data_IF_045616008007
#
_entry.id   IF_045616008007
#
_cell.length_a   1.000
_cell.length_b   1.000
_cell.length_c   1.000
_cell.angle_alpha   90.00
_cell.angle_beta   90.00
_cell.angle_gamma   90.00
#
_symmetry.space_group_name_H-M   'P 1'
#
loop_
_entity.id
_entity.type
_entity.pdbx_description
1 polymer ?
#
# COMPACT_ATOMS: atom_id res chain seq x y z
N UNK A 1 26.76 12.80 4.54
CA UNK A 1 27.45 12.16 2.72
C UNK A 1 27.79 11.12 2.93
N UNK A 2 29.29 11.13 3.25
CA UNK A 2 30.22 9.82 3.71
C UNK A 2 29.59 8.80 4.45
N UNK A 3 28.98 8.85 5.88
CA UNK A 3 28.27 8.02 6.29
C UNK A 3 27.15 7.27 5.15
N UNK A 4 26.59 8.19 4.31
CA UNK A 4 25.40 7.39 3.89
C UNK A 4 26.11 6.55 2.76
N UNK A 5 27.00 6.84 1.77
CA UNK A 5 28.11 5.94 1.08
C UNK A 5 28.47 5.19 1.84
N UNK A 6 28.58 5.01 3.05
CA UNK A 6 29.51 3.61 3.32
C UNK A 6 28.66 3.06 3.77
N UNK A 7 27.14 3.60 4.61
CA UNK A 7 25.93 2.29 4.61
C UNK A 7 25.22 1.64 3.28
N UNK A 8 25.17 2.36 2.04
CA UNK A 8 25.13 1.83 0.85
C UNK A 8 25.91 0.97 0.29
N UNK A 9 27.36 0.86 0.41
CA UNK A 9 28.33 0.08 0.45
C UNK A 9 28.50 -0.87 0.91
N UNK A 10 28.21 -1.24 2.29
CA UNK A 10 27.92 -2.12 3.27
C UNK A 10 26.40 -2.80 3.24
N UNK A 11 25.57 -2.47 2.65
CA UNK A 11 24.44 -3.41 2.06
C UNK A 11 24.39 -3.90 0.79
N UNK A 12 25.47 -3.49 -0.24
CA UNK A 12 25.96 -4.16 -0.87
C UNK A 12 26.78 -5.15 -0.60
N UNK A 13 27.29 -5.04 0.19
CA UNK A 13 28.88 -6.39 0.58
C UNK A 13 27.91 -7.37 0.93
N UNK A 14 26.73 -7.13 1.92
CA UNK A 14 26.19 -8.48 1.84
C UNK A 14 25.19 -9.41 1.23
N UNK A 15 25.99 -10.81 0.53
CA UNK A 15 25.44 -11.16 -0.90
C UNK A 15 23.75 -11.53 -0.84
N UNK A 16 23.39 -11.99 0.12
CA UNK A 16 22.13 -12.15 0.02
C UNK A 16 20.66 -10.83 0.28
N UNK A 17 21.39 -9.83 0.26
CA UNK A 17 20.82 -8.59 0.68
C UNK A 17 20.76 -8.54 -0.45
N UNK A 18 22.16 -7.94 -1.13
CA UNK A 18 22.42 -7.70 -2.78
C UNK A 18 21.23 -8.48 -4.32
N UNK A 19 21.48 -9.83 -3.56
CA UNK A 19 20.68 -10.30 -4.79
C UNK A 19 19.01 -10.32 -3.85
N UNK A 20 18.63 -10.35 -3.45
CA UNK A 20 17.57 -9.65 -3.18
C UNK A 20 16.97 -8.17 -3.39
N UNK A 21 17.42 -7.27 -3.44
CA UNK A 21 17.81 -6.25 -3.76
C UNK A 21 18.01 -6.16 -5.95
N UNK A 22 18.74 -6.33 -5.59
CA UNK A 22 19.25 -7.26 -7.83
C UNK A 22 17.72 -7.52 -8.03
N UNK A 23 16.91 -8.71 -7.49
CA UNK A 23 16.04 -9.26 -7.81
C UNK A 23 14.62 -8.63 -7.76
N UNK A 24 14.52 -7.58 -6.96
CA UNK A 24 13.69 -6.98 -6.84
C UNK A 24 13.65 -5.28 -7.79
N UNK A 25 14.59 -4.86 -8.19
CA UNK A 25 14.97 -3.83 -9.36
C UNK A 25 14.36 -4.74 -10.46
N UNK A 26 15.21 -6.15 -10.85
CA UNK A 26 14.99 -6.66 -11.84
C UNK A 26 13.36 -6.85 -12.32
N UNK A 27 12.39 -7.41 -11.12
CA UNK A 27 11.17 -7.76 -11.34
C UNK A 27 10.19 -6.25 -11.52
N UNK A 28 10.50 -5.29 -11.06
CA UNK A 28 10.17 -3.74 -11.68
C UNK A 28 10.15 -3.29 -12.45
N UNK A 29 11.86 -3.77 -13.03
CA UNK A 29 11.84 -3.00 -14.44
C UNK A 29 10.75 -3.81 -15.74
N UNK A 30 10.90 -5.38 -15.51
CA UNK A 30 9.61 -5.85 -15.93
C UNK A 30 8.60 -5.20 -15.94
N UNK A 31 7.91 -4.66 -14.83
CA UNK A 31 6.73 -4.15 -14.36
C UNK A 31 6.52 -2.72 -15.81
N UNK A 32 7.40 -2.22 -14.99
CA UNK A 32 7.54 -0.97 -15.55
C UNK A 32 7.98 -1.28 -17.34
N UNK A 33 8.56 -1.48 -17.74
CA UNK A 33 8.24 -2.04 -19.42
C UNK A 33 7.39 -2.51 -19.90
N UNK A 34 6.92 -3.56 -19.27
CA UNK A 34 4.99 -3.83 -19.57
C UNK A 34 4.01 -2.73 -19.38
N UNK A 35 4.23 -1.73 -18.67
CA UNK A 35 3.38 -0.61 -18.63
C UNK A 35 3.11 0.15 -19.51
N UNK A 36 4.45 0.58 -20.51
CA UNK A 36 4.25 0.76 -21.67
C UNK A 36 3.88 0.09 -22.89
N UNK A 37 3.51 -1.24 -22.99
CA UNK A 37 3.33 -2.26 -24.09
C UNK A 37 1.27 -1.84 -23.96
N UNK A 38 1.42 -1.44 -25.67
CA UNK A 38 -0.29 -0.82 -25.60
C UNK A 38 -0.70 -2.30 -26.07
N UNK A 39 -2.36 -1.87 -25.49
CA UNK A 39 -3.16 -2.95 -26.28
C UNK A 39 -2.85 -3.49 -27.38
N UNK A 40 -2.86 -4.29 -28.47
CA UNK A 40 -2.99 -4.49 -29.83
C UNK A 40 -4.53 -3.92 -30.57
N UNK A 41 -4.37 -3.05 -31.28
CA UNK A 41 -5.27 -2.65 -31.85
C UNK A 41 -5.70 -1.04 -31.64
N UNK A 42 -4.73 -0.67 -30.55
CA UNK A 42 -4.78 0.87 -30.11
C UNK A 42 -3.75 1.73 -30.59
N UNK A 43 -3.67 2.46 -31.34
CA UNK A 43 -2.65 3.45 -31.69
C UNK A 43 -2.46 4.67 -30.51
N UNK A 44 -1.15 4.55 -29.88
CA UNK A 44 -0.56 5.32 -29.02
C UNK A 44 -0.52 6.50 -29.23
N UNK A 45 -0.43 7.01 -30.51
CA UNK A 45 0.09 8.56 -31.26
C UNK A 45 -1.48 9.31 -30.60
N UNK A 46 -2.49 8.52 -30.79
CA UNK A 46 -3.82 9.29 -30.26
C UNK A 46 -4.30 9.06 -28.98
N UNK A 47 -3.81 8.69 -28.24
CA UNK A 47 -4.42 8.71 -27.04
C UNK A 47 -3.71 10.12 -26.12
N UNK A 48 -3.26 11.16 -26.68
CA UNK A 48 -3.72 12.21 -25.89
C UNK A 48 -5.02 13.05 -25.36
N UNK A 49 -5.88 12.53 -26.05
CA UNK A 49 -7.08 13.41 -25.92
C UNK A 49 -7.74 12.10 -24.41
N UNK A 50 -6.95 11.04 -24.09
CA UNK A 50 -7.17 10.25 -22.67
C UNK A 50 -6.54 10.43 -21.90
N UNK A 51 -4.96 10.90 -21.89
CA UNK A 51 -4.41 11.44 -21.00
C UNK A 51 -4.75 12.74 -20.07
N UNK A 52 -5.28 13.63 -21.38
CA UNK A 52 -5.89 14.88 -20.54
C UNK A 52 -6.85 14.64 -19.62
N UNK A 53 -8.11 14.04 -20.46
CA UNK A 53 -9.34 13.59 -19.62
C UNK A 53 -8.79 13.03 -18.30
N UNK A 54 -7.55 11.70 -17.86
CA UNK A 54 -7.59 11.30 -17.32
C UNK A 54 -6.84 11.31 -16.20
N UNK A 55 -6.15 13.54 -16.23
CA UNK A 55 -5.89 14.05 -15.26
C UNK A 55 -6.70 14.21 -14.25
N UNK A 56 -8.02 14.20 -14.38
CA UNK A 56 -8.49 14.65 -13.19
C UNK A 56 -9.45 12.97 -12.91
N UNK A 57 -9.99 13.34 -11.90
CA UNK A 57 -11.30 12.21 -11.39
C UNK A 57 -10.60 11.04 -10.73
N UNK A 58 -11.02 10.09 -9.98
CA UNK A 58 -11.03 8.98 -10.02
C UNK A 58 -10.43 7.93 -11.14
N UNK A 59 -10.55 8.50 -12.31
CA UNK A 59 -9.40 7.79 -13.02
C UNK A 59 -8.12 8.22 -12.91
N UNK A 60 -7.86 9.18 -13.05
CA UNK A 60 -6.63 9.92 -12.20
C UNK A 60 -5.93 9.22 -11.27
N UNK A 61 -6.38 8.92 -10.32
CA UNK A 61 -6.36 7.69 -9.20
C UNK A 61 -5.68 6.44 -9.42
N UNK A 62 -6.81 6.00 -10.91
CA UNK A 62 -6.54 4.65 -11.19
C UNK A 62 -5.08 4.47 -11.94
N UNK A 63 -4.95 5.60 -12.77
CA UNK A 63 -3.49 5.41 -13.64
C UNK A 63 -2.54 6.09 -13.14
N UNK A 64 -2.41 7.03 -11.66
CA UNK A 64 -1.77 6.86 -10.86
C UNK A 64 -1.00 5.62 -10.20
N UNK A 65 -1.73 4.82 -9.24
CA UNK A 65 -1.70 3.43 -9.09
C UNK A 65 -0.78 2.54 -10.14
N UNK A 66 -1.62 2.66 -11.48
CA UNK A 66 -1.30 1.83 -12.67
C UNK A 66 0.10 2.35 -13.33
N UNK A 67 0.79 3.50 -12.08
CA UNK A 67 1.92 3.95 -12.83
C UNK A 67 1.91 4.65 -14.61
N UNK A 68 0.53 4.88 -15.10
CA UNK A 68 0.41 5.65 -16.45
C UNK A 68 -0.04 4.67 -17.01
N UNK A 69 0.23 3.04 -16.86
CA UNK A 69 -0.41 2.33 -17.85
C UNK A 69 -2.02 2.14 -17.82
N UNK A 70 -3.03 2.94 -17.18
CA UNK A 70 -4.60 2.98 -17.67
C UNK A 70 -4.49 4.15 -18.76
N UNK A 71 -3.80 5.32 -18.51
CA UNK A 71 -3.58 6.95 -19.48
C UNK A 71 -3.20 5.51 -20.77
N UNK A 72 -2.11 5.19 -20.94
CA UNK A 72 -1.88 4.76 -22.25
C UNK A 72 -1.99 3.22 -22.66
N UNK A 73 -3.44 2.89 -22.33
CA UNK A 73 -3.97 1.78 -22.84
C UNK A 73 -2.90 0.52 -23.26
N UNK A 74 -2.28 0.39 -21.87
CA UNK A 74 -1.75 -0.53 -22.14
C UNK A 74 -1.59 -2.50 -21.32
N UNK A 75 -1.11 -3.01 -21.26
CA UNK A 75 -1.59 -4.37 -21.26
C UNK A 75 -1.38 -4.85 -20.16
N UNK A 76 -1.23 -3.49 -19.24
CA UNK A 76 -0.97 -3.57 -17.24
C UNK A 76 -2.28 -2.67 -17.11
N UNK A 77 -3.11 -2.07 -17.56
CA UNK A 77 -3.82 -0.54 -17.59
C UNK A 77 -5.21 -1.21 -16.16
N UNK A 78 -5.43 -2.42 -16.30
CA UNK A 78 -6.48 -2.48 -14.72
C UNK A 78 -5.05 -2.86 -13.81
N UNK A 79 -3.58 -2.69 -13.92
CA UNK A 79 -2.47 -3.01 -12.70
C UNK A 79 -3.06 -3.69 -11.76
N UNK A 80 -2.76 -3.72 -10.24
CA UNK A 80 -3.03 -4.55 -9.37
C UNK A 80 -4.55 -4.58 -8.57
N UNK A 81 -4.81 -3.75 -9.32
CA UNK A 81 -6.83 -3.06 -8.67
C UNK A 81 -7.66 -4.24 -8.35
N UNK A 82 -7.72 -4.92 -9.54
CA UNK A 82 -8.79 -6.23 -9.01
C UNK A 82 -8.28 -7.42 -8.32
N UNK A 83 -7.14 -7.42 -8.01
CA UNK A 83 -6.09 -8.59 -6.75
C UNK A 83 -6.41 -7.44 -5.45
N UNK A 84 -6.19 -6.40 -5.20
CA UNK A 84 -6.39 -5.48 -4.27
C UNK A 84 -7.85 -6.04 -3.69
N UNK A 85 -8.97 -5.15 -4.66
CA UNK A 85 -10.05 -6.04 -4.42
C UNK A 85 -10.34 -7.18 -3.82
N UNK A 86 -9.97 -8.06 -4.47
CA UNK A 86 -9.80 -9.65 -4.08
C UNK A 86 -9.49 -9.81 -2.81
N UNK A 87 -8.62 -9.22 -2.56
CA UNK A 87 -7.51 -9.81 -1.76
C UNK A 87 -8.32 -8.93 -0.16
N UNK A 88 -9.24 -7.80 -0.08
CA UNK A 88 -10.07 -7.42 0.43
C UNK A 88 -11.49 -7.84 0.86
N UNK A 89 -12.07 -8.74 -0.11
CA UNK A 89 -13.39 -9.36 -0.01
C UNK A 89 -13.02 -10.82 0.74
N UNK A 90 -11.80 -11.28 0.61
CA UNK A 90 -11.45 -13.11 1.35
C UNK A 90 -11.12 -12.12 2.67
N UNK A 91 -10.45 -10.80 2.72
CA UNK A 91 -9.81 -10.75 4.50
C UNK A 91 -11.46 -10.40 5.14
N UNK A 92 -12.54 -9.78 4.15
CA UNK A 92 -13.73 -9.27 4.97
C UNK A 92 -14.54 -11.02 5.22
N UNK A 93 -14.23 -11.83 4.35
CA UNK A 93 -15.36 -13.47 4.23
C UNK A 93 -14.44 -13.93 5.71
N UNK A 94 -12.77 -13.56 5.91
CA UNK A 94 -12.24 -14.63 6.64
C UNK A 94 -12.73 -14.09 8.12
N UNK A 95 -13.68 -12.73 8.37
CA UNK A 95 -13.97 -12.58 9.67
C UNK A 95 -15.34 -13.16 9.79
N UNK A 96 -16.22 -12.81 8.49
CA UNK A 96 -17.85 -13.23 8.87
C UNK A 96 -18.05 -14.43 8.72
N UNK A 97 -16.83 -15.29 7.85
CA UNK A 97 -17.56 -16.93 7.73
C UNK A 97 -16.98 -17.47 8.55
N UNK A 98 -16.99 -18.73 9.34
CA UNK A 98 -16.24 -19.22 9.70
C UNK A 98 -15.46 -20.42 9.83
N UNK A 99 -15.86 -20.84 7.85
CA UNK A 99 -14.99 -21.61 7.13
C UNK A 99 -13.91 -20.88 6.96
N UNK A 100 -13.70 -19.23 6.12
CA UNK A 100 -12.50 -18.63 6.20
C UNK A 100 -11.71 -18.74 7.51
N UNK A 101 -12.41 -18.18 8.54
CA UNK A 101 -11.57 -18.31 9.46
C UNK A 101 -10.51 -19.34 10.23
N UNK A 102 -11.65 -20.37 9.96
CA UNK A 102 -10.83 -21.73 10.69
C UNK A 102 -9.63 -22.12 9.40
N UNK A 103 -9.71 -21.53 7.94
CA UNK A 103 -8.34 -21.78 7.18
C UNK A 103 -7.25 -20.91 7.32
N UNK A 104 -7.59 -19.30 8.54
CA UNK A 104 -7.04 -18.46 8.79
C UNK A 104 -5.59 -18.76 9.94
N UNK A 105 -6.84 -19.73 10.86
CA UNK A 105 -5.83 -20.64 11.42
C UNK A 105 -5.05 -21.74 11.56
N UNK A 106 -5.48 -22.28 10.31
CA UNK A 106 -5.00 -23.59 9.73
C UNK A 106 -2.96 -22.95 9.81
N UNK A 107 -2.40 -22.12 9.52
CA UNK A 107 -1.07 -21.42 9.34
C UNK A 107 -0.81 -21.42 8.06
N UNK A 108 0.20 -22.13 7.65
CA UNK A 108 1.08 -21.66 5.85
C UNK A 108 0.13 -22.57 4.90
N UNK A 109 -0.59 -23.33 5.72
CA UNK A 109 -1.19 -24.28 4.60
C UNK A 109 -2.69 -23.69 4.30
N UNK A 110 -3.16 -23.23 5.30
CA UNK A 110 -4.54 -22.58 5.01
C UNK A 110 -4.65 -21.05 4.12
N UNK A 111 -3.15 -20.06 4.51
CA UNK A 111 -3.03 -19.14 3.97
C UNK A 111 -2.96 -19.22 2.45
N UNK A 112 -1.96 -20.55 1.68
CA UNK A 112 -1.72 -20.83 0.74
C UNK A 112 -2.96 -21.02 -0.07
N UNK A 113 -4.05 -22.02 0.39
CA UNK A 113 -5.58 -21.81 -0.05
C UNK A 113 -6.22 -20.66 -0.27
N UNK A 114 -6.38 -19.60 1.17
CA UNK A 114 -6.16 -18.22 0.97
C UNK A 114 -5.84 -17.50 -0.51
N UNK A 115 -4.63 -17.51 -0.56
CA UNK A 115 -4.10 -17.17 -1.76
C UNK A 115 -4.62 -17.35 -3.32
N UNK A 116 -5.07 -18.82 -3.30
CA UNK A 116 -5.85 -19.26 -4.32
C UNK A 116 -6.79 -18.83 -4.70
N UNK A 117 -8.26 -18.96 -3.70
CA UNK A 117 -9.02 -18.31 -3.52
C UNK A 117 -9.29 -16.51 -4.29
N UNK A 118 -7.94 -15.78 -3.41
CA UNK A 118 -7.96 -14.54 -3.86
C UNK A 118 -7.16 -14.66 -5.33
N UNK A 119 -6.67 -15.10 -5.95
CA UNK A 119 -6.40 -15.41 -7.33
C UNK A 119 -7.75 -16.05 -8.66
N UNK A 120 -8.29 -16.54 -8.16
CA UNK A 120 -9.47 -16.51 -9.04
C UNK A 120 -10.76 -15.72 -8.55
N UNK A 121 -10.89 -15.05 -7.40
CA UNK A 121 -11.80 -13.99 -7.10
C UNK A 121 -11.02 -12.88 -8.36
N UNK A 122 -9.95 -12.42 -8.66
CA UNK A 122 -9.14 -11.82 -9.35
C UNK A 122 -9.62 -11.88 -10.74
N UNK A 123 -9.47 -13.20 -11.31
CA UNK A 123 -9.99 -13.22 -12.65
C UNK A 123 -11.56 -13.10 -12.55
N UNK A 124 -12.08 -13.18 -11.94
CA UNK A 124 -13.43 -12.91 -11.80
C UNK A 124 -13.91 -11.07 -12.01
N UNK A 125 -13.39 -10.79 -10.89
CA UNK A 125 -13.41 -9.01 -10.85
C UNK A 125 -12.67 -8.48 -12.11
N UNK A 126 -11.58 -9.16 -12.63
CA UNK A 126 -10.87 -8.70 -14.02
C UNK A 126 -11.90 -8.50 -14.91
N UNK A 127 -12.79 -10.20 -15.03
CA UNK A 127 -13.87 -10.09 -15.96
C UNK A 127 -14.46 -9.10 -16.24
N UNK A 128 -14.98 -8.79 -15.11
CA UNK A 128 -15.97 -7.42 -14.74
C UNK A 128 -15.42 -5.56 -15.47
N UNK A 129 -14.12 -6.11 -14.68
CA UNK A 129 -13.57 -4.73 -15.00
C UNK A 129 -13.55 -4.45 -16.23
N UNK A 130 -12.42 -5.23 -16.84
CA UNK A 130 -11.80 -5.21 -18.11
C UNK A 130 -12.82 -4.54 -19.39
N UNK A 131 -14.24 -5.32 -19.85
CA UNK A 131 -15.21 -4.42 -20.29
C UNK A 131 -15.79 -3.36 -20.26
N UNK A 132 -15.76 -2.78 -19.12
CA UNK A 132 -15.80 -1.32 -18.50
C UNK A 132 -14.75 -0.36 -19.01
N UNK A 133 -13.78 -0.73 -18.75
CA UNK A 133 -12.47 -0.12 -19.17
C UNK A 133 -12.53 -0.37 -20.61
N UNK A 134 -13.12 -0.88 -21.21
CA UNK A 134 -13.07 -0.79 -22.56
C UNK A 134 -14.02 -0.06 -23.05
N UNK A 135 -15.10 0.05 -22.72
CA UNK A 135 -16.35 0.87 -22.89
C UNK A 135 -15.71 2.49 -22.60
N UNK A 136 -15.08 2.42 -21.59
CA UNK A 136 -14.39 3.93 -21.56
C UNK A 136 -13.20 4.25 -22.05
N UNK A 137 -12.40 3.44 -22.44
CA UNK A 137 -11.81 3.50 -23.87
C UNK A 137 -12.35 3.97 -25.12
N UNK A 138 -13.36 3.03 -25.56
CA UNK A 138 -13.85 3.65 -26.71
C UNK A 138 -14.75 4.92 -26.24
N UNK A 139 -15.25 5.39 -25.16
CA UNK A 139 -16.06 6.63 -25.73
C UNK A 139 -14.94 7.98 -25.39
N UNK A 140 -13.74 7.57 -24.85
CA UNK A 140 -13.00 8.77 -24.71
C UNK A 140 -12.37 9.06 -25.97
N UNK A 141 -11.49 7.63 -26.33
CA UNK A 141 -10.44 7.78 -27.29
C UNK A 141 -10.77 7.00 -28.45
N UNK A 142 -11.95 7.05 -29.24
CA UNK A 142 -12.79 6.41 -30.08
C UNK A 142 -11.80 6.48 -31.58
N UNK A 143 -10.85 7.20 -31.73
CA UNK A 143 -9.93 7.48 -33.26
C UNK A 143 -8.91 6.56 -32.71
N UNK A 144 -8.73 6.75 -31.63
CA UNK A 144 -7.58 5.75 -31.37
C UNK A 144 -7.22 4.10 -31.35
N UNK A 145 -8.63 3.37 -31.58
CA UNK A 145 -9.08 2.25 -31.84
C UNK A 145 -8.97 2.03 -33.35
N UNK A 146 -8.10 1.06 -33.91
CA UNK A 146 -8.19 0.59 -34.83
C UNK A 146 -9.49 0.28 -35.23
N UNK A 147 -10.35 -0.70 -34.45
CA UNK A 147 -11.46 -1.00 -34.37
C UNK A 147 -12.37 -0.08 -34.90
N UNK A 148 -12.52 0.97 -34.69
CA UNK A 148 -13.66 1.77 -35.16
C UNK A 148 -13.19 2.58 -36.45
N UNK A 149 -11.81 3.12 -36.74
CA UNK A 149 -10.76 3.89 -37.15
C UNK A 149 -11.28 2.22 -38.77
N UNK A 150 -10.49 1.40 -38.53
CA UNK A 150 -10.74 0.49 -39.81
C UNK A 150 -11.57 -0.72 -39.27
N UNK A 151 -12.50 -1.10 -39.50
CA UNK A 151 -13.40 -2.02 -39.12
C UNK A 151 -13.35 -3.65 -39.95
N UNK A 152 -12.57 -3.48 -41.05
CA UNK A 152 -12.35 -4.33 -42.27
C UNK A 152 -11.40 -5.32 -41.53
N UNK A 153 -10.09 -4.39 -40.49
CA UNK A 153 -8.75 -4.98 -40.39
C UNK A 153 -9.00 -5.64 -38.96
N UNK A 154 -9.78 -5.41 -38.07
CA UNK A 154 -10.43 -5.77 -36.89
C UNK A 154 -12.07 -5.68 -36.24
N UNK A 155 -12.64 -6.83 -36.73
CA UNK A 155 -14.01 -6.41 -35.85
C UNK A 155 -13.95 -5.99 -34.28
N UNK A 156 -14.92 -4.74 -34.01
CA UNK A 156 -14.93 -4.39 -32.69
C UNK A 156 -15.25 -5.49 -31.97
N UNK A 157 -16.05 -6.78 -31.82
CA UNK A 157 -16.19 -8.06 -31.22
C UNK A 157 -14.99 -8.16 -30.88
N UNK A 158 -14.17 -9.13 -32.10
CA UNK A 158 -12.63 -9.30 -32.13
C UNK A 158 -11.74 -8.91 -30.90
N UNK A 159 -11.91 -7.47 -31.51
CA UNK A 159 -11.12 -6.14 -30.56
C UNK A 159 -11.46 -6.20 -28.86
N UNK A 160 -12.96 -6.49 -28.72
CA UNK A 160 -12.73 -6.51 -27.18
C UNK A 160 -12.70 -7.74 -26.56
N UNK A 161 -12.99 -9.19 -27.18
CA UNK A 161 -12.78 -9.85 -26.43
C UNK A 161 -10.73 -10.75 -26.30
N UNK A 162 -10.32 -10.33 -27.13
CA UNK A 162 -8.94 -10.43 -27.38
C UNK A 162 -8.30 -9.39 -26.59
N UNK A 163 -8.53 -7.98 -26.36
CA UNK A 163 -7.89 -7.34 -25.17
C UNK A 163 -8.64 -7.66 -23.58
N UNK A 164 -10.00 -8.04 -23.75
CA UNK A 164 -10.59 -8.56 -22.26
C UNK A 164 -9.23 -9.55 -21.52
N UNK A 165 -8.77 -10.70 -22.55
CA UNK A 165 -7.82 -11.55 -22.81
C UNK A 165 -6.80 -11.53 -22.11
N UNK A 166 -5.80 -10.42 -22.51
CA UNK A 166 -5.02 -9.51 -22.46
C UNK A 166 -4.71 -8.74 -21.45
N UNK A 167 -5.96 -8.32 -21.13
CA UNK A 167 -6.21 -7.49 -19.75
C UNK A 167 -6.24 -8.27 -18.60
N UNK A 168 -6.89 -9.48 -18.58
CA UNK A 168 -6.87 -10.80 -17.50
C UNK A 168 -5.37 -10.84 -17.66
N UNK A 169 -4.75 -11.39 -18.71
CA UNK A 169 -3.69 -12.05 -18.35
C UNK A 169 -2.60 -11.19 -17.79
N UNK A 170 -2.70 -9.79 -18.15
CA UNK A 170 -1.42 -8.55 -17.78
C UNK A 170 -2.19 -8.66 -16.26
N UNK A 171 -2.79 -8.27 -15.56
CA UNK A 171 -3.47 -8.56 -14.35
C UNK A 171 -2.47 -9.73 -13.48
N UNK A 172 -3.14 -10.85 -13.99
CA UNK A 172 -2.38 -12.00 -13.80
C UNK A 172 -0.78 -12.37 -13.63
N UNK A 173 -0.50 -11.51 -14.33
CA UNK A 173 0.67 -11.37 -14.40
C UNK A 173 1.52 -10.22 -13.66
N UNK A 174 1.11 -9.38 -13.44
CA UNK A 174 1.62 -8.35 -12.70
C UNK A 174 1.48 -8.77 -10.90
N UNK A 175 0.32 -9.58 -11.13
CA UNK A 175 0.18 -10.45 -9.74
C UNK A 175 1.12 -10.86 -9.00
N UNK A 176 1.64 -12.16 -10.35
CA UNK A 176 2.84 -13.06 -9.82
C UNK A 176 3.98 -12.36 -9.71
N UNK A 177 4.28 -11.15 -10.43
CA UNK A 177 5.25 -10.07 -10.22
C UNK A 177 5.41 -10.35 -8.48
N UNK A 178 3.98 -9.11 -7.92
CA UNK A 178 4.53 -8.87 -6.61
C UNK A 178 4.34 -10.12 -5.88
N UNK A 179 3.78 -11.01 -6.03
CA UNK A 179 4.31 -12.51 -4.80
C UNK A 179 5.76 -12.80 -5.36
N UNK A 180 6.05 -12.89 -6.31
CA UNK A 180 7.74 -13.10 -6.64
C UNK A 180 8.72 -12.10 -6.14
N UNK A 181 8.85 -10.85 -5.34
CA UNK A 181 9.16 -9.51 -5.41
C UNK A 181 9.56 -9.72 -3.67
N UNK A 182 7.40 -10.24 -3.26
CA UNK A 182 7.64 -10.36 -2.08
C UNK A 182 8.59 -12.28 -1.46
N UNK A 183 8.42 -12.85 -2.06
CA UNK A 183 8.86 -14.34 -1.88
C UNK A 183 10.79 -14.40 -2.02
N UNK A 184 11.06 -13.35 -3.11
CA UNK A 184 12.31 -13.62 -3.76
C UNK A 184 13.22 -12.17 -3.62
N UNK A 185 12.66 -11.36 -2.85
CA UNK A 185 13.11 -9.76 -2.94
C UNK A 185 12.89 -8.85 -1.45
N UNK A 186 12.55 -7.71 -1.59
CA UNK A 186 12.55 -7.04 0.01
C UNK A 186 10.82 -6.43 -0.12
N UNK A 187 10.28 -6.50 0.94
CA UNK A 187 9.46 -6.12 1.24
C UNK A 187 8.10 -6.76 0.85
N UNK A 188 6.98 -5.80 0.83
CA UNK A 188 5.87 -6.26 0.16
C UNK A 188 5.86 -6.35 -1.35
N UNK A 189 5.51 -7.42 -2.13
CA UNK A 189 5.70 -6.65 -3.86
C UNK A 189 5.25 -5.91 -3.90
N UNK A 190 3.66 -5.97 -3.73
CA UNK A 190 2.80 -5.88 -4.20
C UNK A 190 2.69 -4.32 -4.14
N UNK A 191 3.07 -3.98 -3.05
CA UNK A 191 2.77 -2.44 -2.61
C UNK A 191 4.39 -1.49 -3.36
N UNK A 192 5.48 -2.28 -3.39
CA UNK A 192 6.58 -1.72 -4.05
C UNK A 192 5.95 -1.30 -5.68
N UNK A 193 4.98 -2.30 -6.23
CA UNK A 193 4.90 -2.03 -7.87
C UNK A 193 4.00 -0.93 -7.43
N UNK A 194 2.81 -0.57 -6.43
CA UNK A 194 2.21 0.61 -6.33
C UNK A 194 2.58 1.87 -6.51
N UNK A 195 3.87 1.62 -5.22
CA UNK A 195 4.98 2.70 -4.97
C UNK A 195 5.73 3.31 -6.06
N UNK A 196 6.34 2.53 -6.89
CA UNK A 196 7.10 2.22 -8.38
C UNK A 196 5.78 3.06 -9.53
N UNK A 197 4.87 2.50 -9.44
CA UNK A 197 3.64 3.23 -10.37
C UNK A 197 3.45 5.14 -9.96
N UNK A 198 3.55 5.33 -8.62
CA UNK A 198 2.81 6.32 -7.88
C UNK A 198 4.66 7.36 -8.03
N UNK A 199 5.43 7.36 -7.43
CA UNK A 199 7.14 7.61 -7.63
C UNK A 199 7.07 7.89 -9.42
N UNK A 200 6.83 6.93 -10.15
CA UNK A 200 6.86 7.44 -12.26
C UNK A 200 6.52 8.50 -12.44
N UNK A 201 5.03 9.05 -11.78
CA UNK A 201 4.58 9.97 -12.41
C UNK A 201 5.20 11.39 -11.75
N UNK A 202 5.77 11.60 -10.61
CA UNK A 202 5.90 13.17 -9.62
C UNK A 202 6.70 12.99 -10.09
N UNK A 203 7.66 13.24 -11.20
CA UNK A 203 8.90 13.51 -11.85
C UNK A 203 7.98 14.75 -13.25
N UNK A 204 6.83 14.01 -13.95
CA UNK A 204 5.88 14.92 -14.85
C UNK A 204 4.71 15.61 -14.05
N UNK A 205 4.86 14.90 -12.86
CA UNK A 205 3.61 16.30 -12.33
C UNK A 205 4.40 17.68 -12.05
N UNK A 206 5.48 17.63 -11.30
CA UNK A 206 6.62 18.37 -10.62
C UNK A 206 6.69 19.13 -12.10
N UNK A 207 7.46 19.29 -13.30
CA UNK A 207 7.46 19.73 -14.39
C UNK A 207 6.26 20.23 -14.77
N UNK A 208 5.10 19.67 -14.74
CA UNK A 208 3.66 20.30 -15.16
C UNK A 208 3.35 21.47 -14.44
N UNK A 209 3.76 21.27 -13.04
CA UNK A 209 3.20 22.53 -12.34
C UNK A 209 4.53 23.55 -12.23
N UNK A 210 5.65 23.68 -12.78
CA UNK A 210 6.77 24.34 -12.60
C UNK A 210 6.05 24.97 -13.69
N UNK A 211 6.27 24.87 -15.05
CA UNK A 211 5.72 24.82 -16.13
C UNK A 211 4.79 26.09 -15.97
N UNK A 212 3.57 25.63 -15.63
CA UNK A 212 1.75 26.36 -15.24
C UNK A 212 2.52 27.36 -14.31
N UNK A 213 3.17 27.46 -13.49
CA UNK A 213 3.39 28.10 -12.33
C UNK A 213 4.59 29.64 -12.67
N UNK A 214 5.45 28.75 -13.63
CA UNK A 214 6.16 29.88 -14.72
C UNK A 214 5.49 31.10 -15.65
N UNK A 215 4.40 30.42 -16.20
CA UNK A 215 3.68 30.48 -17.38
C UNK A 215 2.73 32.22 -16.56
N UNK A 216 2.17 32.10 -15.11
CA UNK A 216 1.56 32.79 -14.35
C UNK A 216 2.65 33.57 -13.92
N UNK A 217 3.75 33.71 -13.66
CA UNK A 217 4.59 34.79 -12.86
C UNK A 217 4.70 34.24 -11.67
N UNK A 218 4.13 32.84 -11.07
CA UNK A 218 4.48 32.12 -9.62
C UNK A 218 5.29 31.28 -8.95
N UNK A 219 6.76 31.83 -9.42
CA UNK A 219 8.01 30.87 -9.09
C UNK A 219 8.31 31.17 -7.58
N UNK A 220 7.76 32.00 -6.83
CA UNK A 220 7.52 32.02 -4.93
C UNK A 220 6.06 31.14 -4.81
N UNK A 221 5.13 30.99 -5.55
CA UNK A 221 4.16 30.15 -4.99
C UNK A 221 4.68 28.96 -4.99
N UNK A 222 5.45 28.29 -6.24
CA UNK A 222 6.17 27.02 -6.29
C UNK A 222 6.83 26.45 -5.28
N UNK A 223 7.66 27.92 -4.98
CA UNK A 223 8.57 27.07 -3.83
C UNK A 223 7.97 26.76 -2.36
N UNK A 224 6.88 27.91 -2.19
CA UNK A 224 6.05 27.85 -1.40
C UNK A 224 5.39 26.29 -1.29
N UNK A 225 4.93 25.90 -2.01
CA UNK A 225 4.19 24.26 -2.44
C UNK A 225 5.57 23.12 -2.08
N UNK A 226 6.50 23.15 -2.58
CA UNK A 226 7.85 22.17 -2.42
C UNK A 226 7.84 22.54 -0.61
N UNK A 227 7.76 23.55 0.04
CA UNK A 227 7.96 23.35 0.95
C UNK A 227 6.70 22.82 1.62
N UNK A 228 5.98 23.30 1.79
CA UNK A 228 4.53 22.54 2.18
C UNK A 228 4.58 21.43 2.05
N UNK A 229 4.44 20.74 0.65
CA UNK A 229 4.74 19.37 0.45
C UNK A 229 5.60 18.58 1.71
N UNK A 230 7.09 19.46 1.92
CA UNK A 230 8.15 18.46 2.62
C UNK A 230 8.00 18.40 3.67
N UNK A 231 6.91 19.47 4.22
CA UNK A 231 6.11 19.58 5.48
C UNK A 231 5.30 18.54 5.68
N UNK A 232 4.40 18.07 4.87
CA UNK A 232 3.68 17.03 4.74
C UNK A 232 4.18 16.13 4.90
N UNK A 233 5.19 16.00 4.17
CA UNK A 233 5.81 14.39 4.37
C UNK A 233 6.14 14.09 5.33
N UNK A 234 7.18 15.05 6.58
CA UNK A 234 7.55 14.91 7.38
C UNK A 234 6.79 14.47 8.63
N UNK A 235 5.62 15.29 8.38
CA UNK A 235 3.93 15.29 8.95
C UNK A 235 3.49 13.23 9.31
N UNK A 236 3.53 13.07 8.27
CA UNK A 236 3.12 11.77 7.81
C UNK A 236 4.29 10.87 8.33
N UNK A 237 5.40 10.70 8.36
CA UNK A 237 6.42 10.16 8.38
C UNK A 237 6.64 10.17 9.94
N UNK A 238 6.58 10.99 11.20
CA UNK A 238 6.15 11.08 12.64
C UNK A 238 4.65 10.37 12.64
N UNK A 239 3.68 10.28 12.14
CA UNK A 239 3.19 9.92 12.45
C UNK A 239 2.81 8.12 12.30
N UNK A 240 3.54 7.82 11.25
CA UNK A 240 3.29 5.83 10.63
C UNK A 240 4.97 5.31 11.82
N UNK A 241 5.41 6.25 11.98
CA UNK A 241 7.25 6.12 13.17
C UNK A 241 6.19 6.29 14.83
N UNK A 242 5.13 6.79 14.47
CA UNK A 242 4.74 7.07 16.35
C UNK A 242 4.26 5.93 17.03
N UNK A 243 4.87 6.02 18.09
CA UNK A 243 4.58 4.73 19.06
C UNK A 243 4.50 5.04 20.35
N UNK A 244 3.16 4.51 21.19
CA UNK A 244 2.97 4.58 22.78
C UNK A 244 3.84 3.16 23.03
N UNK A 245 4.93 3.46 23.90
CA UNK A 245 5.24 3.03 24.78
C UNK A 245 4.99 1.95 26.10
N UNK A 246 4.73 0.77 26.07
CA UNK A 246 3.99 0.21 27.64
C UNK A 246 5.45 -0.24 28.53
N UNK A 247 5.26 0.70 29.79
CA UNK A 247 6.18 -0.28 30.43
C UNK A 247 5.70 -1.75 31.09
N UNK A 248 6.86 -2.89 30.36
CA UNK A 248 6.39 -4.22 31.45
C UNK A 248 7.60 -4.20 32.00
N UNK A 249 7.66 -5.01 33.14
CA UNK A 249 8.30 -5.53 33.91
C UNK A 249 8.47 -6.70 34.18
N UNK A 250 9.76 -7.45 33.98
CA UNK A 250 9.93 -8.94 34.01
C UNK A 250 10.07 -9.66 35.65
N UNK A 251 9.17 -10.64 35.79
CA UNK A 251 9.64 -11.21 37.12
C UNK A 251 10.99 -11.38 37.76
N UNK A 252 11.79 -11.01 39.04
CA UNK A 252 12.71 -11.30 38.90
C UNK A 252 13.01 -12.53 39.46
N UNK A 253 13.92 -13.80 39.04
CA UNK A 253 13.80 -15.34 39.12
C UNK A 253 15.23 -14.89 39.78
N UNK A 254 15.35 -15.50 40.96
CA UNK A 254 16.71 -15.79 42.06
C UNK A 254 16.76 -17.67 41.63
N UNK A 255 18.63 -17.75 41.04
CA UNK A 255 18.93 -19.13 40.64
C UNK A 255 19.95 -19.56 41.14
N UNK A 256 20.24 -19.46 42.49
CA UNK A 256 21.31 -19.33 43.64
C UNK A 256 21.47 -18.40 44.30
N UNK A 257 22.86 -17.80 44.04
CA UNK A 257 23.26 -16.49 44.63
C UNK A 257 23.12 -15.14 43.59
N UNK A 258 22.44 -15.59 42.21
CA UNK A 258 21.99 -14.93 41.28
C UNK A 258 21.05 -14.05 40.99
N UNK A 259 20.71 -12.95 40.92
CA UNK A 259 19.53 -12.33 40.52
C UNK A 259 19.21 -12.34 39.07
N UNK A 260 18.33 -12.77 38.32
CA UNK A 260 18.49 -12.61 37.05
C UNK A 260 16.83 -12.17 36.52
N UNK A 261 16.51 -10.97 35.52
CA UNK A 261 15.47 -10.31 35.03
C UNK A 261 15.03 -9.00 35.95
N UNK A 262 14.25 -8.23 36.37
CA UNK A 262 13.74 -7.38 36.73
C UNK A 262 14.13 -5.78 35.97
N UNK A 263 14.24 -6.56 34.68
CA UNK A 263 14.66 -5.36 33.89
C UNK A 263 13.15 -4.47 32.96
N UNK A 264 13.26 -3.24 33.38
CA UNK A 264 12.23 -2.95 32.42
C UNK A 264 11.85 -2.80 31.10
N UNK A 265 10.92 -3.30 30.51
CA UNK A 265 11.24 -3.64 28.88
C UNK A 265 10.02 -2.84 28.19
N UNK A 266 10.28 -2.45 27.14
CA UNK A 266 8.72 -1.48 26.46
C UNK A 266 8.08 -2.38 25.66
N UNK A 267 6.55 -2.23 25.57
CA UNK A 267 5.49 -2.54 24.47
C UNK A 267 5.87 -1.42 23.60
N UNK A 268 5.99 -0.96 22.10
CA UNK A 268 5.78 -0.35 20.86
C UNK A 268 4.32 -0.90 20.77
N UNK A 269 3.64 0.10 21.17
CA UNK A 269 2.03 0.15 20.38
C UNK A 269 2.44 1.18 19.46
N UNK A 270 2.33 1.06 18.06
CA UNK A 270 2.00 2.10 16.64
C UNK A 270 1.06 2.42 17.11
N UNK A 271 0.69 3.99 16.82
CA UNK A 271 -0.50 4.50 16.47
C UNK A 271 -1.08 5.02 15.32
N UNK A 272 -0.40 3.87 13.93
CA UNK A 272 -0.98 3.64 13.13
C UNK A 272 -0.29 2.48 12.89
N UNK A 273 -0.78 0.84 13.74
CA UNK A 273 -0.68 -0.40 13.73
C UNK A 273 -1.58 -1.18 12.60
N UNK A 274 -2.96 -0.05 11.98
CA UNK A 274 -3.37 -0.88 10.45
C UNK A 274 -2.14 -0.22 9.28
N UNK A 275 -1.56 0.32 9.31
CA UNK A 275 -0.43 0.63 8.25
C UNK A 275 -1.40 1.46 7.15
N UNK A 276 -1.01 1.52 6.39
CA UNK A 276 -1.80 1.57 4.89
C UNK A 276 -3.16 1.20 4.20
N UNK A 277 -3.24 0.18 4.51
CA UNK A 277 -4.30 -0.73 4.44
C UNK A 277 -5.94 -0.47 4.45
N UNK A 278 -6.12 0.38 5.69
CA UNK A 278 -7.24 0.90 5.73
C UNK A 278 -7.93 1.84 4.47
N UNK A 279 -6.80 2.48 3.77
CA UNK A 279 -7.12 3.24 3.04
C UNK A 279 -7.34 3.12 1.63
N UNK A 280 -6.55 2.12 1.63
CA UNK A 280 -6.07 0.85 0.21
C UNK A 280 -7.76 0.48 0.11
N UNK A 281 -8.48 0.08 1.41
CA UNK A 281 -9.63 -0.36 1.34
C UNK A 281 -10.84 0.72 1.01
N UNK A 282 -10.65 1.57 1.77
CA UNK A 282 -11.77 3.13 1.61
C UNK A 282 -11.92 3.19 0.41
N UNK A 283 -10.16 3.38 -0.57
CA UNK A 283 -9.91 3.62 -2.18
C UNK A 283 -11.04 2.55 -3.07
N UNK A 284 -10.64 1.05 -2.73
CA UNK A 284 -11.56 0.49 -3.55
C UNK A 284 -12.80 0.00 -3.26
N UNK A 285 -13.71 0.12 -1.95
CA UNK A 285 -15.22 0.88 -2.04
C UNK A 285 -15.24 1.85 -2.89
N UNK A 286 -14.87 2.50 -2.75
CA UNK A 286 -15.02 4.13 -3.63
C UNK A 286 -15.41 3.63 -4.79
N UNK A 287 -14.49 3.29 -5.30
CA UNK A 287 -14.34 2.43 -6.85
C UNK A 287 -15.39 1.69 -7.54
N UNK A 288 -16.25 1.38 -6.48
CA UNK A 288 -17.27 0.49 -6.80
C UNK A 288 -18.20 1.19 -7.33
N UNK A 289 -19.15 1.82 -6.76
CA UNK A 289 -19.91 2.96 -7.05
C UNK A 289 -19.79 4.01 -8.50
N UNK A 290 -17.86 4.06 -8.75
CA UNK A 290 -17.54 4.88 -9.98
C UNK A 290 -17.57 3.71 -10.74
N UNK A 291 -17.81 2.14 -10.74
CA UNK A 291 -17.80 1.57 -11.70
C UNK A 291 -19.01 0.95 -12.08
N UNK A 292 -19.95 0.96 -11.22
CA UNK A 292 -21.07 0.64 -11.70
C UNK A 292 -21.67 1.74 -12.90
N UNK A 293 -21.42 3.31 -12.44
CA UNK A 293 -21.82 4.23 -12.58
C UNK A 293 -21.80 4.41 -14.21
N UNK A 294 -20.44 3.58 -14.44
CA UNK A 294 -19.53 3.35 -15.77
C UNK A 294 -20.89 2.66 -16.81
N UNK A 295 -21.68 2.09 -16.10
CA UNK A 295 -22.36 0.63 -17.00
C UNK A 295 -23.69 1.74 -17.44
N UNK A 296 -24.14 2.80 -16.51
CA UNK A 296 -25.64 3.19 -16.70
C UNK A 296 -25.03 4.78 -17.33
N UNK A 297 -24.59 4.76 -18.33
CA UNK A 297 -24.54 6.79 -18.85
C UNK A 297 -25.47 7.31 -18.72
N UNK A 298 -26.54 7.07 -19.21
CA UNK A 298 -27.83 7.83 -19.96
C UNK A 298 -28.95 7.50 -18.77
N UNK A 299 -29.01 7.26 -17.69
CA UNK A 299 -29.34 7.24 -16.36
C UNK A 299 -29.83 8.35 -15.28
N UNK A 300 -30.50 8.85 -14.97
CA UNK A 300 -30.59 9.97 -13.79
C UNK A 300 -29.65 9.40 -12.82
N UNK A 301 -29.94 8.38 -12.62
CA UNK A 301 -29.65 7.95 -11.32
C UNK A 301 -27.65 7.67 -11.67
N UNK A 302 -27.62 7.10 -12.56
CA UNK A 302 -25.97 7.03 -13.15
C UNK A 302 -25.04 8.12 -13.16
N UNK A 303 -25.73 9.31 -13.61
CA UNK A 303 -25.20 10.53 -13.52
C UNK A 303 -24.57 11.48 -12.45
N UNK A 304 -26.30 11.40 -11.37
CA UNK A 304 -25.81 11.93 -9.94
C UNK A 304 -25.00 11.23 -9.23
N UNK A 305 -25.03 9.34 -9.56
CA UNK A 305 -23.55 9.08 -8.82
C UNK A 305 -21.88 8.81 -9.58
N UNK A 306 -22.12 9.29 -11.20
CA UNK A 306 -20.92 9.06 -11.40
C UNK A 306 -20.22 10.56 -11.35
N UNK A 307 -20.73 11.71 -11.30
CA UNK A 307 -21.03 13.37 -10.40
C UNK A 307 -20.69 13.28 -9.13
N UNK A 308 -20.78 12.86 -8.12
CA UNK A 308 -20.99 12.80 -6.62
C UNK A 308 -19.28 11.70 -6.73
N UNK A 309 -19.50 10.80 -7.15
CA UNK A 309 -18.37 9.81 -6.72
C UNK A 309 -17.27 9.94 -7.56
N UNK A 310 -17.17 10.03 -8.68
CA UNK A 310 -15.91 10.72 -9.55
C UNK A 310 -15.26 11.97 -9.62
N UNK A 311 -15.91 12.71 -8.99
CA UNK A 311 -15.28 14.47 -8.30
C UNK A 311 -14.83 14.22 -7.33
N UNK A 312 -13.19 14.17 -6.93
CA UNK A 312 -12.71 13.73 -5.62
C UNK A 312 -13.05 15.32 -5.14
N UNK A 313 -13.09 16.99 -5.19
CA UNK A 313 -12.86 18.03 -5.04
C UNK A 313 -14.02 17.64 -4.06
N UNK A 314 -15.81 17.24 -4.60
CA UNK A 314 -17.00 16.92 -3.93
C UNK A 314 -16.57 16.66 -2.19
N UNK A 315 -17.86 17.62 -1.83
CA UNK A 315 -17.97 17.61 -0.31
C UNK A 315 -18.21 15.74 -0.01
N UNK A 316 -19.52 15.74 -0.47
CA UNK A 316 -19.67 14.09 -0.08
C UNK A 316 -18.98 12.88 -0.60
N UNK A 317 -18.04 13.09 -1.47
CA UNK A 317 -16.67 12.22 -1.88
C UNK A 317 -15.71 12.28 -0.79
N UNK A 318 -15.49 13.58 -0.03
CA UNK A 318 -14.35 13.56 1.01
C UNK A 318 -15.08 12.93 2.43
N UNK A 319 -16.41 13.17 2.35
CA UNK A 319 -16.76 12.89 4.04
C UNK A 319 -17.08 11.34 4.41
N UNK A 320 -17.59 10.47 3.07
CA UNK A 320 -17.74 9.24 2.54
C UNK A 320 -16.12 8.73 3.16
N UNK A 321 -15.68 9.24 2.07
CA UNK A 321 -13.73 8.60 1.79
C UNK A 321 -12.94 8.71 3.56
N UNK A 322 -13.40 9.60 4.38
CA UNK A 322 -13.02 10.02 5.75
C UNK A 322 -13.73 9.19 6.41
N UNK A 323 -14.61 8.87 6.49
CA UNK A 323 -15.67 8.37 7.20
C UNK A 323 -15.71 6.72 7.05
N UNK A 324 -14.86 6.26 5.85
CA UNK A 324 -14.38 4.93 5.33
C UNK A 324 -13.39 4.75 6.23
N UNK A 325 -12.04 5.44 5.98
CA UNK A 325 -10.99 5.50 6.53
C UNK A 325 -11.15 4.91 7.72
N UNK A 326 -11.91 6.03 9.13
CA UNK A 326 -11.65 5.90 10.39
C UNK A 326 -12.34 4.60 10.52
N UNK A 327 -13.44 4.14 9.85
CA UNK A 327 -14.00 2.99 10.28
C UNK A 327 -13.27 1.73 9.79
N UNK A 328 -12.37 1.89 8.76
CA UNK A 328 -11.63 0.60 8.47
C UNK A 328 -10.05 0.40 9.08
N UNK A 329 -9.61 1.99 9.84
CA UNK A 329 -8.96 1.91 10.65
C UNK A 329 -8.87 0.95 11.93
N UNK A 330 -10.15 1.66 12.35
CA UNK A 330 -10.63 0.72 13.90
C UNK A 330 -10.90 -0.73 13.69
N UNK A 331 -11.43 -1.16 12.42
CA UNK A 331 -11.51 -2.42 11.69
C UNK A 331 -10.17 -3.53 11.83
N UNK A 332 -9.34 -2.77 10.95
CA UNK A 332 -8.32 -3.50 11.04
C UNK A 332 -7.26 -3.33 12.04
N UNK A 333 -7.48 -2.42 13.14
CA UNK A 333 -6.50 -2.35 14.12
C UNK A 333 -6.82 -3.70 14.89
N UNK A 334 -8.14 -3.70 14.94
CA UNK A 334 -8.82 -5.13 15.51
C UNK A 334 -8.35 -6.81 15.44
N UNK A 335 -8.18 -6.42 13.87
CA UNK A 335 -7.53 -7.43 13.25
C UNK A 335 -6.56 -7.82 13.69
N UNK A 336 -5.43 -7.23 13.42
CA UNK A 336 -4.05 -6.95 13.31
C UNK A 336 -3.40 -7.49 14.76
N UNK A 337 -4.15 -6.48 15.75
CA UNK A 337 -3.57 -6.56 17.39
C UNK A 337 -4.48 -7.34 17.95
N UNK A 338 -3.92 -8.59 18.47
CA UNK A 338 -4.90 -9.28 19.38
C UNK A 338 -4.39 -9.34 21.09
N UNK A 339 -5.40 -8.19 21.62
CA UNK A 339 -4.93 -7.70 22.95
C UNK A 339 -4.78 -9.52 24.26
N UNK A 340 -5.75 -10.30 23.92
CA UNK A 340 -5.65 -11.56 24.39
C UNK A 340 -4.51 -12.41 24.06
N UNK A 341 -4.00 -12.53 22.92
CA UNK A 341 -3.09 -13.10 22.89
C UNK A 341 -1.59 -12.42 23.40
N UNK A 342 -1.41 -10.87 23.03
CA UNK A 342 -0.66 -10.72 23.83
C UNK A 342 -0.03 -10.44 25.05
N UNK A 343 -1.63 -10.36 25.88
CA UNK A 343 -1.23 -10.66 27.59
C UNK A 343 -1.13 -11.95 27.95
N UNK A 344 -1.43 -13.14 27.24
CA UNK A 344 -0.91 -14.53 27.31
C UNK A 344 0.46 -14.38 27.16
N UNK A 345 0.96 -14.17 26.11
CA UNK A 345 2.09 -14.38 25.48
C UNK A 345 3.61 -13.61 26.83
N UNK A 346 2.83 -12.48 27.22
CA UNK A 346 3.37 -11.94 28.40
C UNK A 346 3.36 -12.67 29.80
N UNK A 347 2.34 -13.27 29.80
CA UNK A 347 1.88 -13.69 31.59
C UNK A 347 3.36 -15.28 31.01
N UNK A 348 3.05 -15.75 29.90
CA UNK A 348 4.09 -16.69 29.52
C UNK A 348 5.48 -16.90 29.62
N UNK A 349 5.95 -15.41 29.34
CA UNK A 349 6.93 -14.69 29.55
C UNK A 349 7.46 -14.44 31.15
N UNK A 350 6.73 -14.41 32.13
CA UNK A 350 6.96 -13.87 33.21
C UNK A 350 6.53 -12.45 33.49
N UNK A 351 6.41 -11.60 31.98
CA UNK A 351 5.90 -10.12 32.09
C UNK A 351 4.54 -9.83 33.12
N UNK A 352 4.83 -8.85 33.15
CA UNK A 352 3.69 -8.09 33.94
C UNK A 352 3.76 -6.18 33.51
N UNK A 353 2.60 -5.70 33.80
CA UNK A 353 2.83 -4.12 33.43
C UNK A 353 2.20 -3.69 34.92
N UNK A 354 3.13 -2.63 35.68
CA UNK A 354 2.59 -2.52 36.80
C UNK A 354 1.33 -2.15 37.34
N UNK A 355 0.63 -2.35 38.06
CA UNK A 355 -0.44 -1.87 38.54
C UNK A 355 -1.71 -2.23 37.89
N UNK A 356 -1.42 -3.67 36.92
CA UNK A 356 -2.34 -4.39 36.19
C UNK A 356 -2.09 -5.85 36.44
N UNK A 357 -3.25 -6.60 36.76
CA UNK A 357 -3.04 -7.94 37.26
C UNK A 357 -2.83 -8.62 35.88
N UNK A 358 -2.08 -9.74 35.70
CA UNK A 358 -1.61 -10.19 34.98
C UNK A 358 -2.84 -11.18 34.45
N UNK A 359 -3.12 -11.28 32.64
CA UNK A 359 -4.17 -12.29 32.20
C UNK A 359 -4.99 -10.95 31.51
N UNK A 360 -6.44 -11.64 31.94
CA UNK A 360 -7.66 -10.76 31.11
C UNK A 360 -7.76 -9.29 31.84
N UNK A 361 -7.04 -8.81 32.70
CA UNK A 361 -7.03 -7.41 32.76
C UNK A 361 -6.14 -7.10 32.49
N UNK A 362 -4.58 -7.13 31.95
CA UNK A 362 -3.71 -6.89 30.85
C UNK A 362 -4.57 -6.56 29.98
N UNK A 363 -5.02 -8.00 29.15
CA UNK A 363 -6.14 -7.91 27.72
C UNK A 363 -6.73 -6.81 27.78
N UNK A 364 -7.55 -6.43 28.86
CA UNK A 364 -8.42 -5.09 29.09
C UNK A 364 -7.96 -3.96 28.80
N UNK A 365 -6.58 -3.67 29.33
CA UNK A 365 -5.97 -2.36 29.48
C UNK A 365 -5.08 -2.33 28.31
N UNK A 366 -4.58 -2.65 27.40
CA UNK A 366 -3.66 -2.61 26.24
C UNK A 366 -4.87 -2.72 25.22
N UNK A 367 -6.34 -3.06 25.22
CA UNK A 367 -7.00 -2.89 24.25
C UNK A 367 -7.69 -1.64 24.05
N UNK A 368 -8.12 -1.12 25.57
CA UNK A 368 -8.25 0.46 26.30
C UNK A 368 -7.11 1.53 25.53
N UNK A 369 -5.87 1.00 25.43
CA UNK A 369 -5.15 1.79 24.91
C UNK A 369 -5.04 2.09 23.83
N UNK A 370 -4.82 0.74 22.68
CA UNK A 370 -5.37 0.73 21.57
C UNK A 370 -6.40 1.53 21.12
N UNK A 371 -7.91 1.35 21.63
CA UNK A 371 -8.70 2.40 20.96
C UNK A 371 -8.54 3.82 21.41
N UNK A 372 -8.05 3.94 21.93
CA UNK A 372 -7.47 5.33 22.38
C UNK A 372 -6.70 6.10 21.74
N UNK A 373 -5.39 4.92 21.03
CA UNK A 373 -4.34 5.59 20.35
C UNK A 373 -5.07 5.65 18.65
N UNK A 374 -5.97 4.69 18.31
CA UNK A 374 -6.35 4.51 17.41
C UNK A 374 -7.18 5.58 16.62
N UNK A 375 -8.04 6.63 17.73
CA UNK A 375 -8.96 7.60 17.33
C UNK A 375 -8.32 8.94 16.97
N UNK A 376 -7.29 9.20 17.39
CA UNK A 376 -6.49 10.64 17.01
C UNK A 376 -5.59 9.70 15.72
N UNK A 377 -4.93 8.71 15.36
CA UNK A 377 -4.49 7.89 14.55
C UNK A 377 -5.10 8.24 13.11
N UNK A 378 -6.63 7.35 13.21
CA UNK A 378 -7.71 7.55 12.56
C UNK A 378 -8.16 8.73 11.64
N UNK A 379 -8.54 10.18 12.67
CA UNK A 379 -8.61 11.25 12.34
C UNK A 379 -7.59 11.61 11.41
N UNK A 380 -5.92 11.79 11.62
CA UNK A 380 -5.06 12.34 11.08
C UNK A 380 -4.94 11.52 9.56
N UNK A 381 -5.04 10.31 9.64
CA UNK A 381 -5.27 9.38 8.35
C UNK A 381 -6.24 9.87 7.81
N UNK A 382 -7.01 9.89 7.90
CA UNK A 382 -8.37 10.57 7.73
C UNK A 382 -8.36 11.89 6.45
N UNK A 383 -7.45 13.27 7.60
CA UNK A 383 -7.22 14.51 7.72
C UNK A 383 -6.13 14.39 6.17
N UNK A 384 -4.68 13.46 6.39
CA UNK A 384 -3.78 13.59 5.67
C UNK A 384 -4.87 12.78 4.01
N UNK A 385 -5.75 12.33 4.17
CA UNK A 385 -6.52 11.71 2.90
C UNK A 385 -7.39 12.63 2.26
N UNK A 386 -7.77 13.58 3.04
CA UNK A 386 -8.22 14.44 2.21
C UNK A 386 -7.87 16.38 1.69
N UNK A 387 -6.32 16.45 2.23
CA UNK A 387 -5.02 16.76 1.97
C UNK A 387 -5.04 17.37 0.40
N UNK A 388 -5.20 16.35 -0.54
CA UNK A 388 -5.14 16.97 -2.41
C UNK A 388 -6.49 17.34 -2.66
N UNK A 389 -7.68 17.37 -1.83
CA UNK A 389 -8.96 18.18 -2.11
C UNK A 389 -8.12 19.82 -1.96
N UNK A 390 -7.91 20.20 -0.71
CA UNK A 390 -7.33 21.40 0.02
C UNK A 390 -6.05 22.20 -0.93
N UNK A 391 -5.39 21.42 -1.36
CA UNK A 391 -3.97 21.84 -2.20
C UNK A 391 -4.68 22.29 -3.64
N UNK A 392 -5.67 21.83 -4.37
CA UNK A 392 -6.49 22.04 -5.60
C UNK A 392 -7.54 22.77 -5.13
N UNK A 393 -8.47 23.46 -4.30
CA UNK A 393 -8.70 24.47 -3.70
C UNK A 393 -7.99 26.07 -3.69
N UNK A 394 -6.51 25.88 -3.45
CA UNK A 394 -5.26 27.00 -3.58
C UNK A 394 -5.19 26.76 -4.88
N UNK A 395 -5.47 25.88 -5.69
CA UNK A 395 -4.92 26.28 -6.85
C UNK A 395 -4.04 25.27 -7.72
N UNK A 396 -3.34 24.51 -6.97
CA UNK A 396 -1.98 23.11 -7.37
C UNK A 396 -3.02 22.42 -8.19
N UNK A 397 -2.22 22.01 -9.35
CA UNK A 397 -2.53 21.44 -10.51
C UNK A 397 -3.37 20.05 -9.57
N UNK A 398 -4.30 19.08 -10.33
CA UNK A 398 -4.66 18.16 -9.66
C UNK A 398 -3.66 16.95 -9.78
N UNK A 399 -3.28 16.80 -11.10
CA UNK A 399 -1.90 15.82 -11.24
C UNK A 399 -0.86 15.77 -9.84
N UNK A 400 -0.16 17.32 -9.49
CA UNK A 400 0.42 17.42 -8.53
C UNK A 400 -0.12 17.20 -7.34
N UNK A 401 -1.49 17.81 -7.28
CA UNK A 401 -2.25 17.86 -5.37
C UNK A 401 -2.23 16.56 -5.03
N UNK A 402 -2.38 15.10 -5.88
CA UNK A 402 -2.42 13.75 -5.43
C UNK A 402 -1.01 13.59 -4.21
N UNK A 403 -0.05 14.60 -4.73
CA UNK A 403 1.26 14.14 -4.54
C UNK A 403 1.09 14.66 -3.12
N UNK A 404 0.55 15.70 -2.44
CA UNK A 404 0.22 16.28 -0.98
C UNK A 404 -0.15 15.33 0.25
N UNK A 405 -0.78 14.48 0.02
CA UNK A 405 -1.69 13.58 0.48
C UNK A 405 -2.14 12.52 -0.12
N UNK A 406 -3.69 12.38 -0.01
CA UNK A 406 -4.82 11.29 -0.30
C UNK A 406 -3.60 9.47 0.12
N UNK A 407 -4.12 8.73 -0.61
CA UNK A 407 -3.59 7.18 -0.84
C UNK A 407 -2.14 7.23 -1.50
N UNK A 408 -1.92 8.02 -2.01
CA UNK A 408 0.00 7.87 -2.83
C UNK A 408 0.67 7.87 -1.73
N UNK A 409 0.80 9.68 -1.21
CA UNK A 409 1.72 9.93 -0.12
C UNK A 409 1.85 8.47 0.98
N UNK A 410 0.28 8.16 1.33
CA UNK A 410 0.33 7.42 2.65
C UNK A 410 1.38 5.96 2.19
N UNK A 411 1.04 5.73 0.93
CA UNK A 411 1.24 4.48 0.57
C UNK A 411 2.85 4.71 0.24
N UNK A 412 3.39 5.44 -0.11
CA UNK A 412 5.29 6.21 -1.09
C UNK A 412 5.56 5.84 0.60
N UNK A 413 5.57 6.64 1.99
CA UNK A 413 5.83 6.53 2.74
C UNK A 413 5.62 5.19 3.68
N UNK A 414 4.33 5.08 4.11
CA UNK A 414 4.51 3.19 4.29
C UNK A 414 5.75 2.67 3.80
N UNK A 415 5.21 2.15 2.59
CA UNK A 415 6.26 1.11 1.69
C UNK A 415 7.63 1.23 1.84
N UNK A 416 8.02 2.65 1.85
CA UNK A 416 9.48 3.08 2.10
C UNK A 416 9.46 2.67 3.43
N UNK A 417 9.27 2.95 4.34
CA UNK A 417 9.65 2.59 6.13
C UNK A 417 9.35 1.27 6.18
N UNK A 418 8.12 0.57 5.62
CA UNK A 418 8.45 -0.97 6.09
C UNK A 418 9.52 -1.47 5.29
N UNK A 419 9.85 -0.95 4.24
CA UNK A 419 11.12 -1.57 3.17
C UNK A 419 12.32 -1.37 3.88
N UNK A 420 12.68 -0.29 4.83
CA UNK A 420 13.72 0.02 5.47
C UNK A 420 13.80 -0.48 6.77
N UNK A 421 12.51 -0.74 7.04
CA UNK A 421 12.95 -1.99 8.77
C UNK A 421 13.31 -3.13 8.41
N UNK A 422 12.88 -4.03 7.31
CA UNK A 422 13.18 -5.06 7.00
C UNK A 422 14.67 -4.95 6.40
N UNK A 423 15.14 -4.09 6.04
CA UNK A 423 16.46 -4.03 5.39
C UNK A 423 17.35 -3.64 6.68
N UNK A 424 16.91 -2.97 8.11
CA UNK A 424 17.82 -2.97 9.03
C UNK A 424 17.46 -4.25 9.93
N UNK A 425 16.59 -5.30 9.92
CA UNK A 425 16.01 -5.82 10.58
C UNK A 425 17.27 -7.33 9.93
N UNK A 426 17.60 -7.25 8.68
CA UNK A 426 18.81 -8.09 7.78
C UNK A 426 20.14 -7.77 8.00
N UNK A 427 20.25 -6.67 8.24
CA UNK A 427 21.18 -6.23 8.71
C UNK A 427 21.74 -6.65 10.00
N UNK A 428 20.76 -6.08 11.21
CA UNK A 428 20.99 -6.60 12.68
C UNK A 428 20.96 -8.22 12.60
N UNK A 429 20.45 -8.95 11.78
CA UNK A 429 20.41 -10.52 11.80
C UNK A 429 22.14 -11.37 11.57
N UNK A 430 22.75 -10.27 10.51
CA UNK A 430 23.99 -10.77 10.15
C UNK A 430 25.14 -9.71 11.25
N UNK A 431 24.93 -8.99 11.41
CA UNK A 431 25.87 -8.55 12.82
C UNK A 431 25.78 -9.45 14.19
N UNK A 432 24.91 -10.11 14.67
CA UNK A 432 24.80 -11.06 15.27
C UNK A 432 25.51 -12.27 14.81
N UNK A 433 25.07 -13.06 13.76
CA UNK A 433 25.85 -14.02 12.97
C UNK A 433 27.42 -13.97 13.03
N UNK A 434 27.87 -12.31 12.65
CA UNK A 434 29.25 -12.50 12.66
C UNK A 434 30.17 -12.58 13.99
N UNK A 435 29.23 -11.73 14.83
CA UNK A 435 29.45 -11.96 16.36
C UNK A 435 29.90 -13.43 16.58
N UNK A 436 28.82 -14.25 16.02
CA UNK A 436 28.96 -15.67 16.85
C UNK A 436 30.10 -16.13 16.31
N UNK A 437 30.28 -15.92 14.91
CA UNK A 437 31.46 -16.74 14.17
C UNK A 437 32.67 -16.14 13.93
N UNK A 438 32.85 -14.98 14.99
CA UNK A 438 34.12 -14.67 14.81
C UNK A 438 34.86 -14.87 17.00
N UNK A 439 34.12 -16.05 17.05
CA UNK A 439 33.78 -16.13 18.83
C UNK A 439 34.26 -15.05 19.78
N UNK A 440 33.86 -13.87 19.99
CA UNK A 440 33.56 -13.12 20.66
C UNK A 440 32.71 -12.52 21.55
N UNK A 441 31.78 -13.66 21.25
CA UNK A 441 30.62 -14.46 22.83
C UNK A 441 31.54 -15.49 22.98
N UNK A 442 32.33 -15.72 23.98
CA UNK A 442 32.64 -16.84 24.77
C UNK A 442 32.13 -16.73 25.54
N UNK A 443 31.35 -18.07 25.45
CA UNK A 443 30.07 -18.76 26.39
C UNK A 443 31.31 -18.89 27.37
N UNK A 444 30.58 -18.68 28.71
CA UNK A 444 31.71 -18.80 29.93
C UNK A 444 31.90 -20.15 30.23
N UNK A 445 32.89 -20.92 30.15
CA UNK A 445 33.67 -22.22 29.75
C UNK A 445 33.86 -22.31 31.43
N UNK A 446 33.35 -23.51 32.28
CA UNK A 446 33.22 -24.02 33.02
C UNK A 446 34.94 -23.94 33.63
N UNK A 447 35.22 -23.07 34.37
CA UNK A 447 36.54 -23.10 35.13
C UNK A 447 36.19 -24.70 36.23
N UNK A 448 36.07 -25.41 36.18
CA UNK A 448 35.70 -26.10 37.17
C UNK A 448 35.45 -27.63 37.24
N UNK A 449 36.91 -28.29 36.55
CA UNK A 449 36.76 -30.06 36.59
C UNK A 449 38.70 -30.03 36.78
N UNK A 450 39.27 -29.34 38.06
CA UNK A 450 40.64 -29.88 38.22
C UNK A 450 40.65 -29.98 39.62
N UNK A 451 40.02 -30.76 40.32
CA UNK A 451 40.36 -30.92 41.98
C UNK A 451 39.49 -32.42 42.12
#
# INVERSE_FOLDING_TARGET
>A
MKDLINTVRNIFKIEDLRARILNTLFFLLIYRLGAHVVLPGVNPAELSSLKSQTSGGILGLLDMFAGGAFSHASIFALGIMPYISASIVLQLLGIAIPYFQKMQKEGESGRKKINQYTRYLTVIICGFQAPGYLVNLKSQAAGAMISVTNPEIMSPFMFTVTSVIILIAGTIFVMWLGERITDKGLGNGISLIIMVGIIARLPASLKDEFVSRMSSGGLIAFLIEIVALALVIVTVILLVQGTRRIPVQVAKKIVGNKQYGGVRQYIPLKVNAAGVMPIIFAQAIMFIPATVAQFFPNSDAGQGIATTFTNFTSFWYNFVFATLIIVFTYFYTAITVNPNQMAEDMKKNGGFIPGVKPGRKTAEFIDNVMSRITLPGSMFLALVAILPTFAILLGISSNFAHFYGGTSLLILVGVVLDTLQQIESHLLMRHYDGLMKSGRIKGRTAVGAAM
#
